data_IF_754312039741
#
_entry.id   IF_754312039741
#
_cell.length_a   1.000
_cell.length_b   1.000
_cell.length_c   1.000
_cell.angle_alpha   90.00
_cell.angle_beta   90.00
_cell.angle_gamma   90.00
#
_symmetry.space_group_name_H-M   'P 1'
#
loop_
_entity.id
_entity.type
_entity.pdbx_description
1 polymer ?
#
# COMPACT_ATOMS: atom_id res chain seq x y z
N UNK A 1 47.85 -46.23 -50.10
CA UNK A 1 48.91 -45.03 -49.68
C UNK A 1 48.14 -43.75 -50.71
N UNK A 2 48.29 -42.72 -49.83
CA UNK A 2 49.75 -41.94 -49.13
C UNK A 2 48.89 -40.59 -49.13
N UNK A 3 48.09 -40.06 -47.92
CA UNK A 3 49.33 -39.36 -47.19
C UNK A 3 48.99 -37.35 -47.31
N UNK A 4 48.81 -36.84 -46.10
CA UNK A 4 48.91 -35.88 -45.21
C UNK A 4 48.80 -34.69 -46.60
N UNK A 5 48.34 -33.51 -46.00
CA UNK A 5 47.40 -32.64 -44.49
C UNK A 5 46.97 -31.49 -44.55
N UNK A 6 46.19 -31.37 -43.93
CA UNK A 6 45.64 -29.63 -44.11
C UNK A 6 45.78 -29.40 -42.82
N UNK A 7 46.69 -28.23 -43.02
CA UNK A 7 47.26 -27.15 -42.39
C UNK A 7 46.40 -26.43 -41.61
N UNK A 8 45.98 -26.42 -40.09
CA UNK A 8 45.82 -25.94 -39.56
C UNK A 8 45.82 -24.13 -39.52
N UNK A 9 45.27 -23.78 -39.82
CA UNK A 9 45.15 -21.91 -39.83
C UNK A 9 44.79 -22.04 -38.57
N UNK A 10 44.74 -21.40 -37.21
CA UNK A 10 44.45 -20.88 -36.63
C UNK A 10 44.54 -18.95 -36.50
N UNK A 11 43.32 -18.67 -36.39
CA UNK A 11 43.26 -16.97 -36.59
C UNK A 11 42.38 -16.56 -35.68
N UNK A 12 43.12 -16.82 -34.00
CA UNK A 12 42.58 -16.09 -33.46
C UNK A 12 42.08 -14.43 -33.18
N UNK A 13 40.89 -13.94 -34.00
CA UNK A 13 41.06 -12.50 -33.46
C UNK A 13 40.38 -12.33 -32.73
N UNK A 14 41.11 -12.04 -31.47
CA UNK A 14 40.80 -10.93 -30.32
C UNK A 14 39.89 -10.53 -29.79
N UNK A 15 39.54 -11.57 -29.12
CA UNK A 15 38.20 -10.63 -27.75
C UNK A 15 38.77 -9.24 -27.12
N UNK A 16 38.16 -8.29 -28.02
CA UNK A 16 38.62 -6.82 -27.57
C UNK A 16 37.10 -6.53 -25.90
N UNK A 17 37.86 -7.33 -25.53
CA UNK A 17 37.46 -6.93 -23.97
C UNK A 17 37.79 -5.81 -23.73
N UNK A 18 37.20 -4.53 -24.02
CA UNK A 18 37.57 -3.61 -23.07
C UNK A 18 37.09 -3.40 -21.62
N UNK A 19 38.15 -2.82 -20.82
CA UNK A 19 37.68 -2.96 -19.45
C UNK A 19 38.05 -1.40 -19.28
N UNK A 20 37.56 -0.79 -18.75
CA UNK A 20 37.52 0.24 -17.66
C UNK A 20 37.81 1.59 -18.35
N UNK A 21 36.85 2.62 -16.95
CA UNK A 21 36.76 4.08 -16.80
C UNK A 21 35.74 4.46 -17.84
N UNK A 22 34.95 5.47 -17.12
CA UNK A 22 35.05 6.41 -16.22
C UNK A 22 33.60 6.55 -15.53
N UNK A 23 33.04 6.47 -14.26
CA UNK A 23 31.76 6.97 -13.89
C UNK A 23 31.41 8.31 -13.63
N UNK A 24 31.06 8.89 -14.25
CA UNK A 24 30.47 10.06 -14.00
C UNK A 24 28.70 9.55 -13.93
N UNK A 25 28.53 9.32 -12.40
CA UNK A 25 26.97 9.30 -11.98
C UNK A 25 26.17 10.72 -11.90
N UNK A 26 25.67 11.45 -13.07
CA UNK A 26 25.05 12.81 -13.19
C UNK A 26 23.73 12.32 -11.94
N UNK A 27 24.23 13.19 -10.94
CA UNK A 27 22.76 13.93 -10.22
C UNK A 27 22.30 12.84 -9.51
N UNK A 28 22.15 12.09 -8.71
CA UNK A 28 21.29 11.02 -7.42
C UNK A 28 20.12 11.55 -7.74
N UNK A 29 19.14 11.91 -8.55
CA UNK A 29 17.67 11.69 -8.65
C UNK A 29 16.91 10.83 -7.62
N UNK A 30 16.86 11.85 -6.70
CA UNK A 30 15.65 11.02 -5.63
C UNK A 30 14.72 9.60 -5.93
N UNK A 31 14.63 9.49 -7.08
CA UNK A 31 13.63 8.33 -7.90
C UNK A 31 13.81 7.37 -7.81
N UNK A 32 14.97 6.43 -6.94
CA UNK A 32 15.58 4.97 -6.89
C UNK A 32 15.03 4.67 -5.56
N UNK A 33 13.81 5.09 -4.77
CA UNK A 33 13.24 4.91 -3.86
C UNK A 33 11.64 4.30 -4.68
N UNK A 34 11.59 2.60 -4.61
CA UNK A 34 10.80 2.08 -4.96
C UNK A 34 9.42 3.04 -3.88
N UNK A 35 8.34 3.06 -4.94
CA UNK A 35 7.23 4.03 -4.30
C UNK A 35 6.78 3.18 -3.20
N UNK A 36 7.00 3.69 -1.78
CA UNK A 36 6.81 3.00 -0.68
C UNK A 36 4.81 2.25 -1.07
N UNK A 37 4.64 0.80 -0.59
CA UNK A 37 3.63 0.79 -0.66
C UNK A 37 2.75 1.17 0.18
N UNK A 38 1.96 2.65 0.68
CA UNK A 38 1.09 2.68 1.31
C UNK A 38 -0.15 2.28 0.80
N UNK A 39 -0.43 0.83 0.96
CA UNK A 39 -1.33 0.04 1.12
C UNK A 39 -1.92 0.41 1.92
N UNK A 40 -3.41 0.28 2.37
CA UNK A 40 -4.18 0.19 3.46
C UNK A 40 -5.35 -0.16 3.61
N UNK A 41 -5.94 -0.60 4.39
CA UNK A 41 -7.38 -1.33 4.44
C UNK A 41 -7.95 -0.58 5.53
N UNK A 42 -9.77 -0.93 5.58
CA UNK A 42 -10.54 0.02 6.29
C UNK A 42 -11.62 -1.05 6.79
N UNK A 43 -12.04 -0.96 7.73
CA UNK A 43 -13.48 -1.40 8.27
C UNK A 43 -14.52 -0.30 9.07
N UNK A 44 -15.54 -0.46 8.86
CA UNK A 44 -16.63 0.39 9.52
C UNK A 44 -17.49 -0.44 10.24
N UNK A 45 -17.16 0.23 11.34
CA UNK A 45 -18.63 0.04 12.68
C UNK A 45 -19.83 1.11 12.31
N UNK A 46 -20.99 0.76 12.10
CA UNK A 46 -22.04 1.39 12.04
C UNK A 46 -23.02 1.57 13.84
N UNK A 47 -22.87 2.50 13.92
CA UNK A 47 -24.23 3.04 14.97
C UNK A 47 -23.33 2.49 16.26
N UNK A 48 -22.26 2.64 16.58
CA UNK A 48 -21.21 2.71 17.61
C UNK A 48 -21.37 3.39 18.87
N UNK A 49 -22.41 4.12 18.81
CA UNK A 49 -22.57 5.07 19.82
C UNK A 49 -24.04 6.38 19.17
N UNK A 50 -25.09 5.90 19.35
CA UNK A 50 -26.00 6.15 18.88
C UNK A 50 -26.15 6.19 16.98
N UNK A 51 -26.67 6.84 16.51
CA UNK A 51 -26.15 7.67 15.18
C UNK A 51 -24.71 7.54 14.21
N UNK A 52 -23.57 7.44 15.32
CA UNK A 52 -22.93 7.58 15.04
C UNK A 52 -22.26 6.12 14.19
N UNK A 53 -21.27 6.27 13.23
CA UNK A 53 -20.82 5.32 12.50
C UNK A 53 -18.51 5.54 12.82
N UNK A 54 -18.33 4.36 13.21
CA UNK A 54 -16.72 4.60 13.15
C UNK A 54 -16.21 4.14 11.72
N UNK A 55 -15.17 4.70 11.40
CA UNK A 55 -14.18 3.98 10.36
C UNK A 55 -13.51 4.23 10.91
N UNK A 56 -12.64 3.09 10.21
CA UNK A 56 -11.27 2.18 11.36
C UNK A 56 -10.05 2.16 9.86
N UNK A 57 -9.24 2.65 9.83
CA UNK A 57 -8.38 2.10 8.79
C UNK A 57 -6.69 2.23 9.17
N UNK A 58 -6.11 1.08 8.77
CA UNK A 58 -4.27 0.34 8.61
C UNK A 58 -3.92 0.18 7.61
N UNK A 59 -2.13 0.76 7.22
CA UNK A 59 -1.43 0.13 6.71
C UNK A 59 -1.57 -1.03 6.44
N UNK A 60 -1.62 -1.88 4.91
CA UNK A 60 -1.52 -3.43 5.29
C UNK A 60 0.28 -3.84 5.59
N UNK A 61 1.30 -2.93 5.32
CA UNK A 61 2.46 -3.14 5.60
C UNK A 61 2.65 -3.06 6.75
N UNK A 62 2.57 -3.51 8.38
CA UNK A 62 3.07 -2.76 9.41
C UNK A 62 4.57 -1.83 9.22
N UNK A 63 5.46 -2.71 8.72
CA UNK A 63 6.77 -1.35 8.97
C UNK A 63 6.79 -0.73 8.12
N UNK A 64 5.51 0.27 7.76
CA UNK A 64 5.03 1.38 7.18
C UNK A 64 5.41 2.55 8.19
N UNK A 65 6.56 3.71 8.12
CA UNK A 65 6.61 4.70 9.27
C UNK A 65 5.71 5.68 8.70
N UNK A 66 4.27 5.35 9.56
CA UNK A 66 3.63 6.06 9.70
C UNK A 66 3.53 7.45 10.11
N UNK A 67 4.45 7.87 10.81
CA UNK A 67 4.86 9.17 12.14
C UNK A 67 4.49 10.60 10.94
N UNK A 68 4.25 10.77 9.65
CA UNK A 68 3.72 11.96 9.28
C UNK A 68 3.04 11.77 8.09
N UNK A 69 2.31 10.85 8.20
CA UNK A 69 1.38 10.38 7.51
C UNK A 69 -0.11 10.43 7.92
N UNK A 70 -0.48 11.41 7.39
CA UNK A 70 -2.41 11.33 7.23
C UNK A 70 -3.57 10.57 6.91
N UNK A 71 -4.45 10.99 7.20
CA UNK A 71 -6.04 10.01 6.23
C UNK A 71 -7.27 11.30 6.74
N UNK A 72 -7.68 11.16 4.85
CA UNK A 72 -8.48 12.09 5.06
C UNK A 72 -9.65 10.89 3.86
N UNK A 73 -11.17 11.58 4.74
CA UNK A 73 -12.46 10.83 3.75
C UNK A 73 -12.70 11.84 3.01
N UNK A 74 -13.07 11.66 1.35
CA UNK A 74 -13.68 12.65 0.62
C UNK A 74 -14.78 11.92 0.50
N UNK A 75 -15.84 12.76 -0.13
CA UNK A 75 -17.16 11.97 -0.89
C UNK A 75 -18.27 11.23 -0.22
N UNK A 76 -19.06 10.65 -0.06
CA UNK A 76 -20.17 9.78 0.66
C UNK A 76 -19.94 10.78 2.03
N UNK A 77 -20.35 12.05 2.07
CA UNK A 77 -20.46 13.10 3.22
C UNK A 77 -21.80 13.21 3.36
N UNK A 78 -22.21 14.03 4.47
CA UNK A 78 -23.33 14.54 4.18
C UNK A 78 -22.46 15.79 4.80
N UNK A 79 -23.03 17.03 4.05
CA UNK A 79 -23.23 18.48 4.76
C UNK A 79 -21.53 18.91 4.69
N UNK A 80 -20.73 18.37 4.37
CA UNK A 80 -19.29 18.42 4.25
C UNK A 80 -18.57 17.59 3.50
N UNK A 81 -17.31 18.21 2.48
CA UNK A 81 -16.85 17.76 1.40
C UNK A 81 -15.39 16.38 1.67
N UNK A 82 -15.28 16.62 3.09
CA UNK A 82 -13.47 16.19 3.28
C UNK A 82 -13.64 16.22 5.10
N UNK A 83 -12.96 15.17 5.77
CA UNK A 83 -12.44 14.89 7.27
C UNK A 83 -11.49 14.06 7.14
N UNK A 84 -10.90 14.80 8.08
CA UNK A 84 -9.48 13.84 8.55
C UNK A 84 -9.78 12.78 9.01
N UNK A 85 -9.16 11.59 9.52
CA UNK A 85 -8.93 11.12 10.48
C UNK A 85 -7.92 11.18 11.62
N UNK A 86 -8.15 10.66 13.02
CA UNK A 86 -7.27 10.74 14.17
C UNK A 86 -6.56 9.74 14.03
N UNK A 87 -5.32 10.32 14.51
CA UNK A 87 -4.46 9.08 14.45
C UNK A 87 -4.07 8.42 15.96
N UNK A 88 -4.68 6.66 16.42
CA UNK A 88 -4.17 6.42 17.44
C UNK A 88 -3.28 5.24 17.09
N UNK A 89 -1.64 4.94 17.72
CA UNK A 89 -0.50 4.24 17.58
C UNK A 89 -0.98 4.57 15.47
N UNK A 90 -0.37 2.89 15.44
CA UNK A 90 -0.95 2.68 13.72
C UNK A 90 -2.05 2.41 13.28
N UNK A 91 -3.17 2.82 13.66
CA UNK A 91 -4.18 2.83 13.02
C UNK A 91 -4.77 4.30 13.23
N UNK A 92 -6.09 4.40 12.27
CA UNK A 92 -6.07 5.76 11.58
C UNK A 92 -7.85 5.56 12.02
N UNK A 93 -8.79 6.56 12.93
CA UNK A 93 -10.24 6.39 13.05
C UNK A 93 -10.97 7.86 12.93
N UNK A 94 -12.35 7.77 12.69
CA UNK A 94 -12.78 8.52 12.60
C UNK A 94 -14.62 8.42 12.96
N UNK A 95 -15.17 8.92 14.24
CA UNK A 95 -16.10 8.85 14.79
C UNK A 95 -16.86 9.83 14.03
N UNK A 96 -18.39 9.60 13.04
CA UNK A 96 -19.33 10.68 12.89
C UNK A 96 -20.07 10.07 12.39
N UNK A 97 -21.50 11.16 12.39
CA UNK A 97 -23.28 10.36 11.86
C UNK A 97 -23.34 11.03 10.35
N UNK A 98 -22.45 11.43 9.91
CA UNK A 98 -22.12 12.34 8.33
C UNK A 98 -21.52 11.11 7.58
N UNK A 99 -21.30 9.86 7.83
CA UNK A 99 -21.09 9.02 6.43
C UNK A 99 -22.43 8.84 5.86
N UNK A 100 -22.53 8.98 4.31
CA UNK A 100 -23.75 8.23 3.26
C UNK A 100 -22.99 7.13 3.35
N UNK A 101 -24.25 6.06 3.80
CA UNK A 101 -24.28 4.60 4.19
C UNK A 101 -24.16 4.18 2.53
N UNK A 102 -24.85 4.90 1.14
CA UNK A 102 -25.20 4.98 0.17
C UNK A 102 -24.35 5.76 -0.31
N UNK A 103 -23.15 5.38 -1.66
CA UNK A 103 -22.30 5.89 -2.13
C UNK A 103 -20.81 5.81 -1.92
N UNK A 104 -19.99 6.11 -3.22
CA UNK A 104 -18.35 6.23 -3.27
C UNK A 104 -18.10 7.24 -2.54
N UNK A 105 -16.90 6.95 -1.14
CA UNK A 105 -16.26 7.68 -0.69
C UNK A 105 -14.41 6.86 -1.21
N UNK A 106 -13.81 8.11 -0.78
CA UNK A 106 -12.60 8.37 -1.26
C UNK A 106 -11.48 8.59 -0.19
N UNK A 107 -10.72 7.73 -0.07
CA UNK A 107 -10.17 7.87 1.14
C UNK A 107 -8.27 8.20 0.51
N UNK A 108 -8.07 9.08 0.83
CA UNK A 108 -6.58 9.36 0.39
C UNK A 108 -5.71 9.23 1.97
N UNK A 109 -4.52 8.41 1.70
CA UNK A 109 -3.25 9.00 2.62
C UNK A 109 -2.65 9.94 2.05
N UNK A 110 -2.28 10.90 2.96
CA UNK A 110 -1.69 12.55 2.75
C UNK A 110 -0.08 12.60 3.76
N UNK A 111 0.73 13.24 2.54
CA UNK A 111 1.98 13.75 3.40
C UNK A 111 1.96 14.91 2.98
N UNK A 112 2.15 16.17 4.12
CA UNK A 112 2.34 17.56 4.66
C UNK A 112 1.41 18.39 2.79
N UNK A 113 -0.13 17.60 3.24
CA UNK A 113 -1.25 17.13 2.12
C UNK A 113 -1.21 17.45 1.23
N UNK A 114 0.07 16.61 0.80
CA UNK A 114 -0.23 15.98 -0.85
C UNK A 114 -0.78 14.48 -0.64
N UNK A 115 -1.52 14.49 -1.70
CA UNK A 115 -1.91 12.71 -1.61
C UNK A 115 -1.09 11.94 -2.81
N UNK A 116 -0.28 11.09 -1.58
CA UNK A 116 -0.14 10.22 -2.04
C UNK A 116 -0.68 8.78 -2.34
N UNK A 117 -1.66 8.17 -2.21
CA UNK A 117 -2.15 7.19 -2.68
C UNK A 117 -3.76 7.30 -2.37
N UNK A 118 -4.43 6.80 -3.12
CA UNK A 118 -5.76 7.62 -2.53
C UNK A 118 -6.66 5.76 -3.13
N UNK A 119 -7.54 5.61 -2.39
CA UNK A 119 -8.65 4.52 -2.87
C UNK A 119 -10.11 4.94 -3.27
N UNK A 120 -11.36 4.02 -4.08
CA UNK A 120 -11.98 4.60 -3.44
C UNK A 120 -12.90 3.61 -3.44
N UNK A 121 -14.11 3.60 -2.43
CA UNK A 121 -14.47 2.90 -1.24
C UNK A 121 -15.71 2.82 -0.71
N UNK A 122 -16.88 1.80 -0.56
CA UNK A 122 -18.28 2.01 -0.43
C UNK A 122 -18.24 1.40 1.16
N UNK A 123 -18.67 2.70 2.24
CA UNK A 123 -19.06 2.78 3.55
C UNK A 123 -19.98 1.58 3.71
N UNK A 124 -19.60 0.28 3.48
CA UNK A 124 -20.91 -0.49 3.58
C UNK A 124 -21.60 -0.98 5.03
N UNK A 125 -23.02 -1.05 5.15
CA UNK A 125 -23.41 -1.74 6.61
C UNK A 125 -22.28 -3.34 6.97
N UNK A 126 -22.03 -3.59 7.76
CA UNK A 126 -21.49 -4.75 8.31
C UNK A 126 -20.27 -4.79 8.17
N UNK A 127 -19.30 -5.59 9.76
CA UNK A 127 -18.45 -5.55 9.96
C UNK A 127 -17.21 -6.62 9.42
N UNK A 128 -17.28 -6.89 7.88
CA UNK A 128 -16.56 -7.30 7.02
C UNK A 128 -15.40 -6.45 6.75
N UNK A 129 -13.95 -7.32 6.63
CA UNK A 129 -13.01 -6.54 6.14
C UNK A 129 -13.52 -6.52 4.71
N UNK A 130 -12.99 -5.08 4.81
CA UNK A 130 -13.06 -4.82 2.99
C UNK A 130 -11.74 -4.76 2.49
N UNK A 131 -11.32 -6.42 2.38
CA UNK A 131 -10.33 -6.81 1.71
C UNK A 131 -10.61 -7.30 -0.15
N UNK A 132 -10.22 -6.44 -0.98
CA UNK A 132 -10.10 -6.79 -2.80
C UNK A 132 -8.16 -6.80 -2.72
N UNK A 133 -8.30 -8.04 -2.78
CA UNK A 133 -6.91 -8.51 -2.64
C UNK A 133 -6.34 -9.91 -2.32
N UNK A 134 -6.31 -10.82 -2.98
CA UNK A 134 -5.74 -12.14 -2.27
C UNK A 134 -5.39 -12.61 -1.04
N UNK A 135 -6.58 -13.62 -0.79
CA UNK A 135 -6.01 -14.56 0.64
C UNK A 135 -5.21 -15.15 0.93
N UNK A 136 -4.95 -15.39 2.30
CA UNK A 136 -5.94 -15.93 3.45
C UNK A 136 -5.33 -15.20 4.70
N UNK A 137 -6.12 -14.73 5.34
CA UNK A 137 -5.90 -14.19 6.63
C UNK A 137 -6.53 -14.65 7.86
N UNK A 138 -7.28 -16.46 7.47
CA UNK A 138 -8.09 -17.08 8.27
C UNK A 138 -6.82 -17.81 9.04
N UNK A 139 -5.67 -17.51 9.00
CA UNK A 139 -4.33 -18.34 9.60
C UNK A 139 -4.09 -17.97 10.60
N UNK A 140 -4.41 -16.51 11.17
CA UNK A 140 -3.96 -16.14 11.97
C UNK A 140 -4.51 -15.51 13.53
N UNK A 141 -5.97 -15.55 13.01
CA UNK A 141 -7.05 -15.27 14.35
C UNK A 141 -7.59 -16.42 14.70
N UNK A 142 -7.12 -17.50 14.74
CA UNK A 142 -6.87 -18.92 15.57
C UNK A 142 -5.99 -19.08 16.84
N UNK A 143 -4.80 -18.05 16.96
CA UNK A 143 -3.82 -18.23 17.63
C UNK A 143 -3.85 -16.48 18.47
N UNK A 144 -4.84 -16.30 18.63
CA UNK A 144 -4.59 -15.07 19.21
C UNK A 144 -6.08 -14.45 20.21
N UNK A 145 -7.08 -15.60 20.50
CA UNK A 145 -8.53 -15.45 21.33
C UNK A 145 -9.25 -16.68 21.43
N UNK A 146 -9.05 -17.35 22.27
CA UNK A 146 -9.82 -18.56 22.56
C UNK A 146 -10.87 -18.42 23.36
N UNK A 147 -11.11 -17.16 23.93
CA UNK A 147 -12.05 -16.65 24.80
C UNK A 147 -12.92 -15.78 24.39
N UNK A 148 -14.02 -15.82 22.90
CA UNK A 148 -15.10 -15.02 23.09
C UNK A 148 -16.36 -15.99 22.96
N UNK A 149 -16.75 -16.90 23.39
CA UNK A 149 -17.78 -18.22 23.27
C UNK A 149 -17.73 -18.48 24.77
N UNK A 150 -18.67 -17.09 25.82
CA UNK A 150 -19.36 -18.05 26.92
C UNK A 150 -20.63 -16.62 27.50
#
# INVERSE_FOLDING_TARGET
MTILGTTLGMAFYLLQAVSGESGYAENGDFDDAEPDDYSFSCYSQLEVDGPQHLLTCSFDDPDVNSTHLEFEICGGLLDINCLSFNKLQEMYFIKTKKFLLIGDSKICVKLGGKNMTCRKMKIVKIGKKLSLGRLPFFRYLKTLCPNFLH
#
